data_IF_469498755789
#
_entry.id   IF_469498755789
#
_cell.length_a   1.000
_cell.length_b   1.000
_cell.length_c   1.000
_cell.angle_alpha   90.00
_cell.angle_beta   90.00
_cell.angle_gamma   90.00
#
_symmetry.space_group_name_H-M   'P 1'
#
loop_
_entity.id
_entity.type
_entity.pdbx_description
1 polymer ?
#
# COMPACT_ATOMS: atom_id res chain seq x y z
N UNK A 1 -12.54 -11.15 18.49
CA UNK A 1 -13.19 -10.58 17.22
C UNK A 1 -12.74 -9.20 17.27
N UNK A 2 -12.78 -9.02 15.87
CA UNK A 2 -12.04 -7.47 15.21
C UNK A 2 -13.67 -6.67 15.86
N UNK A 3 -13.14 -5.11 16.46
CA UNK A 3 -14.12 -4.20 16.89
C UNK A 3 -14.08 -2.89 15.51
N UNK A 4 -14.76 -2.49 15.47
CA UNK A 4 -15.34 -0.94 14.54
C UNK A 4 -14.16 -0.25 15.03
N UNK A 5 -13.73 -0.07 16.38
CA UNK A 5 -12.71 0.89 16.92
C UNK A 5 -11.17 0.00 16.44
N UNK A 6 -10.76 -1.07 16.36
CA UNK A 6 -9.80 -1.43 15.92
C UNK A 6 -9.58 -1.06 14.54
N UNK A 7 -10.94 -1.63 13.44
CA UNK A 7 -10.75 -1.42 12.05
C UNK A 7 -10.15 0.29 11.91
N UNK A 8 -10.78 1.03 12.45
CA UNK A 8 -10.81 2.79 12.27
C UNK A 8 -9.06 2.83 12.44
N UNK A 9 -8.73 2.45 13.82
CA UNK A 9 -7.30 2.40 14.41
C UNK A 9 -6.38 1.83 13.16
N UNK A 10 -6.63 1.28 12.78
CA UNK A 10 -5.62 0.37 11.48
C UNK A 10 -6.11 1.66 9.98
N UNK A 11 -6.98 1.80 9.66
CA UNK A 11 -7.19 2.81 8.64
C UNK A 11 -6.65 4.39 9.13
N UNK A 12 -6.49 4.57 10.15
CA UNK A 12 -6.02 6.09 10.77
C UNK A 12 -4.49 5.94 10.67
N UNK A 13 -4.07 4.86 11.07
CA UNK A 13 -2.34 4.27 11.02
C UNK A 13 -1.75 4.66 9.87
N UNK A 14 -2.41 3.86 8.66
CA UNK A 14 -2.62 3.60 7.14
C UNK A 14 -2.48 4.62 6.64
N UNK A 15 -3.38 5.94 6.88
CA UNK A 15 -3.71 7.28 6.17
C UNK A 15 -2.36 8.35 6.60
N UNK A 16 -2.33 8.25 7.99
CA UNK A 16 -0.80 8.67 8.94
C UNK A 16 0.23 8.26 7.70
N UNK A 17 0.26 7.07 7.62
CA UNK A 17 2.08 6.60 7.32
C UNK A 17 1.81 6.84 5.39
N UNK A 18 0.84 6.73 4.41
CA UNK A 18 0.75 6.71 3.42
C UNK A 18 0.90 8.46 3.49
N UNK A 19 0.51 9.51 4.01
CA UNK A 19 1.19 11.07 4.06
C UNK A 19 2.24 11.69 4.35
N UNK A 20 2.68 10.70 5.47
CA UNK A 20 4.04 11.05 5.80
C UNK A 20 4.97 10.34 5.13
N UNK A 21 4.79 9.43 4.26
CA UNK A 21 5.68 8.57 3.22
C UNK A 21 6.71 7.50 4.13
N UNK A 22 6.05 7.16 5.24
CA UNK A 22 6.58 6.07 6.11
C UNK A 22 5.88 4.35 6.05
N UNK A 23 6.79 4.57 5.04
CA UNK A 23 6.75 2.73 3.37
C UNK A 23 7.20 1.73 5.17
N UNK A 24 7.69 1.65 6.02
CA UNK A 24 8.26 0.93 6.95
C UNK A 24 6.51 0.69 7.78
N UNK A 25 6.47 1.94 8.51
CA UNK A 25 4.82 1.52 9.03
C UNK A 25 3.77 1.26 7.98
N UNK A 26 3.85 1.12 6.90
CA UNK A 26 2.73 1.11 6.24
C UNK A 26 2.69 -0.33 5.83
N UNK A 27 3.71 -0.98 6.02
CA UNK A 27 4.18 -2.52 5.12
C UNK A 27 3.76 -3.16 6.74
N UNK A 28 4.24 -2.51 7.89
CA UNK A 28 3.66 -3.18 9.28
C UNK A 28 2.58 -3.54 9.53
N UNK A 29 1.65 -3.12 9.03
CA UNK A 29 0.00 -3.22 9.05
C UNK A 29 -0.20 -4.42 8.25
N UNK A 30 0.66 -4.94 7.42
CA UNK A 30 -0.12 -6.11 5.93
C UNK A 30 0.89 -7.59 6.94
N UNK A 31 -0.21 -8.27 7.01
CA UNK A 31 0.60 -10.14 7.46
C UNK A 31 1.12 -10.19 6.02
N UNK A 32 2.34 -11.50 6.65
CA UNK A 32 2.82 -11.84 5.77
C UNK A 32 2.37 -12.34 4.24
N UNK A 33 1.27 -12.82 4.44
CA UNK A 33 0.42 -13.48 3.12
C UNK A 33 -0.73 -12.64 3.12
N UNK A 34 -0.69 -11.37 3.65
CA UNK A 34 -1.53 -10.19 2.74
C UNK A 34 -1.66 -10.55 1.42
N UNK A 35 -2.98 -9.97 0.63
CA UNK A 35 -3.73 -10.06 -0.63
C UNK A 35 -3.78 -8.25 -0.46
N UNK A 36 -3.23 -7.82 -1.70
CA UNK A 36 -3.58 -6.44 -2.03
C UNK A 36 -4.06 -6.07 -3.44
N UNK A 37 -5.67 -5.78 -3.52
CA UNK A 37 -5.92 -5.88 -4.40
C UNK A 37 -6.48 -4.16 -5.55
N UNK A 38 -6.34 -4.31 -6.13
CA UNK A 38 -6.51 -2.85 -6.50
C UNK A 38 -5.90 -2.88 -8.32
N UNK A 39 -6.88 -1.72 -9.53
CA UNK A 39 -6.68 -1.29 -10.31
C UNK A 39 -5.72 -0.54 -10.87
N UNK A 40 -4.90 0.08 -9.77
CA UNK A 40 -3.83 0.78 -9.99
C UNK A 40 -2.73 -0.54 -10.14
N UNK A 41 -2.75 -1.31 -9.69
CA UNK A 41 -1.48 -2.44 -10.19
C UNK A 41 -1.58 -2.63 -12.00
N UNK A 42 -3.01 -2.75 -12.67
CA UNK A 42 -3.32 -3.33 -13.81
C UNK A 42 -2.39 -1.39 -14.82
N UNK A 43 -2.62 -0.86 -14.05
CA UNK A 43 -2.01 0.65 -14.78
C UNK A 43 -0.70 1.05 -14.56
N UNK A 44 0.05 0.81 -13.38
CA UNK A 44 1.28 0.86 -12.80
C UNK A 44 2.34 -0.69 -13.46
N UNK A 45 1.33 -1.69 -13.21
CA UNK A 45 2.38 -2.60 -13.26
C UNK A 45 1.71 -3.73 -14.71
N UNK A 46 1.78 -3.15 -15.94
CA UNK A 46 0.68 -3.98 -16.78
C UNK A 46 1.35 -5.34 -17.22
N UNK A 47 2.59 -5.59 -17.13
CA UNK A 47 3.51 -6.92 -16.98
C UNK A 47 3.13 -7.78 -16.38
N UNK A 48 2.41 -7.45 -14.82
CA UNK A 48 2.12 -8.40 -13.96
C UNK A 48 0.72 -9.15 -14.08
N UNK A 49 -0.30 -8.65 -15.03
CA UNK A 49 -0.99 -9.07 -16.22
C UNK A 49 -2.54 -9.54 -15.12
N UNK A 50 -2.38 -9.00 -13.85
CA UNK A 50 -3.37 -9.33 -12.80
C UNK A 50 -3.46 -8.05 -11.87
N UNK A 51 -4.50 -7.03 -11.16
CA UNK A 51 -4.53 -6.32 -10.31
C UNK A 51 -4.34 -7.18 -9.05
N UNK A 52 -3.62 -7.82 -8.37
CA UNK A 52 -3.71 -8.54 -7.29
C UNK A 52 -1.91 -9.01 -6.82
N UNK A 53 -1.52 -8.39 -5.74
CA UNK A 53 -0.54 -8.83 -5.22
C UNK A 53 -0.38 -9.97 -4.15
N UNK A 54 0.17 -10.90 -3.65
CA UNK A 54 0.34 -11.48 -3.05
C UNK A 54 1.31 -11.36 -1.79
N UNK A 55 1.26 -11.69 -0.83
CA UNK A 55 2.45 -11.17 0.35
C UNK A 55 2.74 -10.45 0.73
N UNK A 56 3.50 -9.87 1.59
CA UNK A 56 3.91 -8.58 1.93
C UNK A 56 5.12 -7.75 1.38
N UNK A 57 6.17 -8.53 0.97
CA UNK A 57 7.32 -8.48 0.32
C UNK A 57 6.58 -7.71 -1.25
N UNK A 58 5.88 -8.02 -2.31
CA UNK A 58 5.07 -7.58 -3.54
C UNK A 58 4.51 -6.18 -3.41
N UNK A 59 3.54 -6.10 -1.77
CA UNK A 59 3.04 -5.00 -1.65
C UNK A 59 3.48 -3.87 -1.46
N UNK A 60 5.11 -4.33 -0.60
CA UNK A 60 6.30 -3.16 0.19
C UNK A 60 6.73 -2.99 -1.67
N UNK A 61 7.03 -3.05 -2.46
CA UNK A 61 7.78 -3.00 -3.57
C UNK A 61 6.21 -1.83 -4.81
N UNK A 62 5.45 -2.07 -4.26
CA UNK A 62 4.46 -1.52 -4.76
C UNK A 62 4.31 0.04 -4.44
N UNK A 63 4.13 -0.19 -3.00
CA UNK A 63 4.32 1.19 -2.33
C UNK A 63 5.35 1.76 -1.98
N UNK A 64 6.56 1.20 -2.57
CA UNK A 64 7.69 2.20 -2.59
C UNK A 64 8.13 2.72 -4.03
N UNK A 65 7.10 2.02 -4.88
CA UNK A 65 7.41 2.46 -6.66
C UNK A 65 6.66 3.89 -6.22
N UNK A 66 4.95 3.75 -5.90
CA UNK A 66 4.17 4.78 -5.55
C UNK A 66 4.64 6.14 -4.74
N UNK A 67 5.44 5.70 -3.74
CA UNK A 67 5.60 6.87 -3.00
C UNK A 67 6.98 7.93 -3.82
N UNK A 68 7.68 6.86 -4.58
CA UNK A 68 8.55 7.48 -5.44
C UNK A 68 7.95 8.74 -6.47
N UNK A 69 6.96 7.97 -7.16
CA UNK A 69 6.15 8.93 -7.85
C UNK A 69 5.34 10.23 -7.67
N UNK A 70 4.85 9.95 -6.37
CA UNK A 70 4.19 10.91 -6.09
C UNK A 70 5.15 12.14 -5.80
N UNK A 71 6.19 12.17 -5.56
CA UNK A 71 7.18 13.35 -5.63
C UNK A 71 7.57 14.00 -7.06
N UNK A 72 7.29 13.60 -7.80
CA UNK A 72 7.49 13.94 -9.64
C UNK A 72 6.16 14.75 -10.15
N UNK A 73 4.73 14.61 -9.28
CA UNK A 73 3.48 14.90 -9.51
C UNK A 73 3.40 16.19 -9.16
N UNK A 74 3.79 16.36 -7.47
CA UNK A 74 3.62 17.91 -7.02
C UNK A 74 4.37 18.97 -7.28
N UNK A 75 5.21 18.84 -8.83
CA UNK A 75 5.92 20.09 -8.84
C UNK A 75 5.67 20.27 -10.09
N UNK A 76 4.34 20.18 -10.78
CA UNK A 76 3.99 20.26 -11.85
C UNK A 76 2.63 21.49 -12.20
#
# INVERSE_FOLDING_TARGET
MTTDADIRRIYERWHETVRGRDLDGLVALYAEDAVLETPLILATLPELGTGVLQGREPIRSFFAAGLRTLQTDLSR
#
